data_IF_674195648975
#
_entry.id   IF_674195648975
#
_cell.length_a   1.000
_cell.length_b   1.000
_cell.length_c   1.000
_cell.angle_alpha   90.00
_cell.angle_beta   90.00
_cell.angle_gamma   90.00
#
_symmetry.space_group_name_H-M   'P 1'
#
loop_
_entity.id
_entity.type
_entity.pdbx_description
1 polymer ?
#
# COMPACT_ATOMS: atom_id res chain seq x y z
N UNK A 1 -13.46 -2.09 22.69
CA UNK A 1 -12.34 -1.85 21.42
C UNK A 1 -13.86 -1.24 20.29
N UNK A 2 -13.59 0.39 19.95
CA UNK A 2 -14.75 0.52 19.24
C UNK A 2 -14.06 0.69 17.78
N UNK A 3 -15.15 0.64 16.80
CA UNK A 3 -14.50 0.56 15.28
C UNK A 3 -13.33 1.52 15.06
N UNK A 4 -13.48 2.75 15.72
CA UNK A 4 -12.59 3.71 16.06
C UNK A 4 -11.46 3.46 16.57
N UNK A 5 -11.19 3.10 17.59
CA UNK A 5 -9.80 2.71 18.46
C UNK A 5 -9.32 1.40 17.51
N UNK A 6 -9.87 0.72 17.49
CA UNK A 6 -8.89 -0.57 16.15
C UNK A 6 -8.91 0.24 14.74
N UNK A 7 -9.44 1.39 14.12
CA UNK A 7 -8.82 1.93 13.02
C UNK A 7 -7.46 2.55 13.27
N UNK A 8 -7.58 3.52 14.89
CA UNK A 8 -6.43 4.12 14.73
C UNK A 8 -5.35 3.18 14.88
N UNK A 9 -5.52 2.18 16.14
CA UNK A 9 -4.76 0.97 16.22
C UNK A 9 -4.09 0.40 14.97
N UNK A 10 -4.55 -0.19 14.11
CA UNK A 10 -4.38 -0.50 12.27
C UNK A 10 -3.67 0.36 11.98
N UNK A 11 -3.93 1.68 12.27
CA UNK A 11 -2.77 3.05 11.26
C UNK A 11 -1.81 2.55 11.93
N UNK A 12 -1.62 2.74 13.12
CA UNK A 12 -0.14 2.96 14.21
C UNK A 12 0.55 1.25 13.99
N UNK A 13 -0.16 0.67 13.52
CA UNK A 13 0.59 -0.74 13.11
C UNK A 13 1.31 -0.22 11.89
N UNK A 14 0.70 -0.01 11.28
CA UNK A 14 0.99 0.31 9.98
C UNK A 14 2.22 1.10 9.61
N UNK A 15 2.31 2.05 10.47
CA UNK A 15 2.86 3.52 10.77
C UNK A 15 4.00 2.81 11.36
N UNK A 16 4.18 2.35 12.42
CA UNK A 16 5.43 1.45 12.89
C UNK A 16 6.19 0.95 11.84
N UNK A 17 5.63 -0.12 11.26
CA UNK A 17 6.34 -0.81 10.33
C UNK A 17 7.65 0.01 8.50
N UNK A 18 6.38 1.34 8.91
CA UNK A 18 6.88 1.64 7.67
C UNK A 18 8.09 2.82 8.44
N UNK A 19 7.80 2.98 9.71
CA UNK A 19 9.29 4.22 10.00
C UNK A 19 10.06 3.30 10.20
N UNK A 20 9.72 2.03 10.82
CA UNK A 20 11.00 1.36 10.69
C UNK A 20 11.97 0.78 8.78
N UNK A 21 10.79 0.33 8.25
CA UNK A 21 11.30 -0.03 6.92
C UNK A 21 11.31 1.14 5.65
N UNK A 22 11.36 2.37 6.04
CA UNK A 22 11.40 3.81 5.36
C UNK A 22 12.39 3.91 4.61
N UNK A 23 13.74 3.68 4.95
CA UNK A 23 15.17 3.74 4.34
C UNK A 23 15.27 2.40 3.42
N UNK A 24 15.09 1.61 3.98
CA UNK A 24 14.97 0.22 2.71
C UNK A 24 14.20 0.80 1.52
N UNK A 25 12.60 1.03 2.00
CA UNK A 25 11.90 1.43 0.88
C UNK A 25 12.60 2.37 -0.23
N UNK A 26 12.65 3.50 0.59
CA UNK A 26 13.40 4.59 -0.02
C UNK A 26 14.72 4.32 -0.98
N UNK A 27 15.44 3.40 -0.67
CA UNK A 27 16.95 2.44 -0.57
C UNK A 27 16.60 1.23 -2.53
N UNK A 28 15.40 1.34 -2.22
CA UNK A 28 15.02 0.01 -3.14
C UNK A 28 13.85 0.85 -4.46
N UNK A 29 13.93 2.45 -4.70
CA UNK A 29 13.02 3.09 -5.40
C UNK A 29 14.00 3.48 -6.71
N UNK A 30 13.89 2.60 -7.40
CA UNK A 30 14.41 2.65 -8.77
C UNK A 30 13.73 3.01 -10.23
N UNK A 31 12.45 2.68 -9.56
CA UNK A 31 11.39 2.57 -11.07
C UNK A 31 9.99 2.85 -10.14
N UNK A 32 9.26 3.90 -10.90
CA UNK A 32 9.65 4.91 -12.06
C UNK A 32 10.16 5.59 -12.39
N UNK A 33 10.75 6.26 -10.93
CA UNK A 33 11.41 7.40 -11.06
C UNK A 33 12.52 7.31 -9.78
N UNK A 34 13.76 7.56 -9.93
CA UNK A 34 14.86 6.81 -8.99
C UNK A 34 14.80 8.68 -8.37
N UNK A 35 14.05 8.75 -7.22
CA UNK A 35 14.33 10.23 -6.92
C UNK A 35 14.32 9.66 -5.00
N UNK A 36 14.35 8.38 -4.68
CA UNK A 36 14.61 7.51 -3.56
C UNK A 36 13.35 8.34 -2.40
N UNK A 37 12.06 8.25 -2.89
CA UNK A 37 11.25 9.16 -1.99
C UNK A 37 10.08 8.33 -1.57
N UNK A 38 9.83 6.87 -2.56
CA UNK A 38 8.87 6.32 -1.85
C UNK A 38 8.39 5.57 -0.44
N UNK A 39 9.54 5.20 0.09
CA UNK A 39 9.10 5.01 1.71
C UNK A 39 8.65 6.37 2.67
N UNK A 40 8.95 7.32 1.80
CA UNK A 40 8.78 8.75 2.42
C UNK A 40 7.17 8.84 2.02
N UNK A 41 7.01 9.11 0.92
CA UNK A 41 5.85 9.29 0.37
C UNK A 41 4.63 8.35 0.88
N UNK A 42 4.69 7.09 1.55
CA UNK A 42 3.66 5.86 1.84
C UNK A 42 3.75 6.58 3.58
N UNK A 43 4.64 6.72 3.60
CA UNK A 43 4.38 6.84 5.34
C UNK A 43 4.16 8.26 5.13
N UNK A 44 4.22 9.53 4.80
CA UNK A 44 2.99 10.55 4.94
C UNK A 44 1.67 10.31 4.31
N UNK A 45 1.67 9.30 3.07
CA UNK A 45 -0.54 9.33 2.99
C UNK A 45 -0.43 8.49 4.17
N UNK A 46 0.10 7.44 5.12
CA UNK A 46 -0.85 6.57 6.30
C UNK A 46 -0.45 7.91 7.29
N UNK A 47 0.20 8.72 8.01
CA UNK A 47 0.12 9.62 8.33
C UNK A 47 -0.93 10.59 8.67
N UNK A 48 -1.17 11.03 7.12
CA UNK A 48 -2.86 11.52 7.17
C UNK A 48 -3.96 10.89 7.10
N UNK A 49 -3.94 9.83 7.13
CA UNK A 49 -4.81 8.99 7.73
C UNK A 49 -5.21 9.07 8.90
N UNK A 50 -3.79 8.73 10.14
CA UNK A 50 -4.09 8.88 11.05
C UNK A 50 -4.55 10.22 11.94
N UNK A 51 -3.93 11.43 11.50
CA UNK A 51 -4.48 12.44 11.89
C UNK A 51 -5.80 13.03 11.13
N UNK A 52 -6.35 12.31 10.24
CA UNK A 52 -7.80 12.68 9.99
C UNK A 52 -8.85 11.96 10.44
N UNK A 53 -8.39 10.39 11.25
CA UNK A 53 -9.21 9.33 12.43
C UNK A 53 -8.71 10.62 13.31
N UNK A 54 -7.44 11.27 13.69
CA UNK A 54 -8.05 11.92 14.92
C UNK A 54 -8.88 13.41 14.92
N UNK A 55 -9.10 13.91 13.93
CA UNK A 55 -9.37 14.68 13.55
C UNK A 55 -11.02 14.75 14.25
N UNK A 56 -11.77 13.39 13.45
CA UNK A 56 -13.05 12.56 13.23
C UNK A 56 -13.49 11.96 14.51
N UNK A 57 -12.34 12.09 15.36
CA UNK A 57 -13.20 11.38 16.74
C UNK A 57 -14.32 12.28 17.28
N UNK A 58 -14.56 13.56 17.21
CA UNK A 58 -15.85 13.53 17.21
C UNK A 58 -17.34 13.90 16.61
N UNK A 59 -17.23 13.47 15.35
CA UNK A 59 -18.20 13.65 14.31
C UNK A 59 -18.34 12.35 13.52
N UNK A 60 -18.14 11.10 13.68
CA UNK A 60 -17.98 10.07 12.55
C UNK A 60 -19.19 9.98 11.77
N UNK A 61 -19.96 11.05 11.43
CA UNK A 61 -21.53 11.05 10.71
C UNK A 61 -21.41 10.00 9.46
N UNK A 62 -20.28 10.29 8.91
CA UNK A 62 -19.57 9.50 8.07
C UNK A 62 -19.54 7.96 8.19
N UNK A 63 -18.31 7.87 8.89
CA UNK A 63 -18.35 6.62 9.21
C UNK A 63 -16.93 6.34 9.41
N UNK A 64 -15.68 5.43 10.20
CA UNK A 64 -14.33 5.30 9.84
C UNK A 64 -13.55 5.45 8.52
N UNK A 65 -14.56 4.72 7.92
CA UNK A 65 -14.02 4.42 6.61
C UNK A 65 -14.00 5.06 5.85
N UNK A 66 -14.64 6.26 5.53
CA UNK A 66 -15.19 7.35 4.50
C UNK A 66 -13.72 8.45 5.25
N UNK A 67 -13.76 8.17 7.26
CA UNK A 67 -12.76 9.40 7.33
C UNK A 67 -10.51 8.43 6.87
N UNK A 68 -10.40 7.50 6.76
CA UNK A 68 -9.82 6.65 6.34
C UNK A 68 -9.54 6.80 4.80
N UNK A 69 -10.81 6.86 3.82
CA UNK A 69 -10.08 6.86 2.29
C UNK A 69 -10.24 8.23 2.42
N UNK A 70 -10.97 9.87 2.92
CA UNK A 70 -10.34 10.97 3.22
C UNK A 70 -9.45 11.21 3.63
N UNK A 71 -8.83 11.04 4.67
CA UNK A 71 -7.40 11.06 4.80
C UNK A 71 -6.55 10.62 3.73
N UNK A 72 -6.29 9.13 3.09
CA UNK A 72 -5.13 8.86 2.40
C UNK A 72 -5.36 9.72 1.19
N UNK A 73 -6.75 9.94 0.13
CA UNK A 73 -6.97 10.35 -0.48
C UNK A 73 -6.12 12.00 -0.24
N UNK A 74 -6.48 12.93 0.52
CA UNK A 74 -6.36 14.24 0.29
C UNK A 74 -4.62 14.63 1.01
N UNK A 75 -4.34 13.44 1.27
CA UNK A 75 -3.07 13.25 1.93
C UNK A 75 -2.02 12.73 1.04
N UNK A 76 -2.47 12.01 0.08
CA UNK A 76 -1.66 11.76 -0.68
C UNK A 76 -0.13 11.88 -1.09
N UNK A 77 1.03 11.50 -1.11
CA UNK A 77 2.34 11.88 -1.91
C UNK A 77 2.82 10.87 -2.83
N UNK A 78 3.48 12.15 -4.02
CA UNK A 78 3.65 11.27 -5.20
C UNK A 78 3.03 10.27 -5.79
N UNK A 79 3.47 9.38 -7.01
CA UNK A 79 2.66 8.49 -7.64
C UNK A 79 2.23 7.02 -6.63
N UNK A 80 3.33 7.05 -5.35
CA UNK A 80 3.24 5.54 -4.74
C UNK A 80 1.98 5.68 -3.96
N UNK A 81 2.16 7.14 -2.96
CA UNK A 81 0.97 7.43 -2.15
C UNK A 81 -0.48 7.62 -2.56
N UNK A 82 -0.37 8.23 -3.98
CA UNK A 82 -1.38 8.04 -4.61
C UNK A 82 -2.38 6.95 -5.31
N UNK A 83 -1.84 5.71 -5.65
CA UNK A 83 -1.60 4.47 -5.89
C UNK A 83 -2.66 4.05 -4.46
N UNK A 84 -1.76 4.22 -3.30
CA UNK A 84 -2.13 3.42 -1.88
C UNK A 84 -3.75 4.12 -1.56
N UNK A 85 -3.52 5.70 -2.07
CA UNK A 85 -5.44 5.95 -1.43
C UNK A 85 -6.57 5.50 -2.16
N UNK A 86 -5.89 5.24 -3.86
CA UNK A 86 -7.09 4.02 -4.17
C UNK A 86 -7.12 2.91 -3.81
N UNK A 87 -5.94 1.89 -3.41
CA UNK A 87 -6.19 0.91 -2.60
C UNK A 87 -6.65 0.87 -1.50
N UNK A 88 -6.51 2.01 -0.63
CA UNK A 88 -7.60 1.65 0.47
C UNK A 88 -8.95 2.40 0.04
N UNK A 89 -9.27 3.55 -0.61
CA UNK A 89 -10.36 3.76 -0.93
C UNK A 89 -10.77 2.06 -1.62
N UNK A 90 -10.36 1.83 -1.82
CA UNK A 90 -10.88 -0.07 -3.05
C UNK A 90 -11.35 -0.67 -1.49
N UNK A 91 -10.21 -0.83 -0.71
CA UNK A 91 -10.37 -1.99 0.24
C UNK A 91 -11.69 -1.28 1.67
N UNK A 92 -11.42 -0.10 1.69
CA UNK A 92 -12.71 0.77 2.59
C UNK A 92 -13.75 0.57 1.64
N UNK A 93 -14.21 0.41 0.51
CA UNK A 93 -15.54 0.67 -0.20
C UNK A 93 -16.74 -0.71 0.67
N UNK A 94 -15.88 -1.51 0.70
CA UNK A 94 -15.83 -2.52 1.52
C UNK A 94 -17.32 -3.16 2.74
N UNK A 95 -16.19 -1.79 3.72
CA UNK A 95 -16.98 -1.93 5.25
C UNK A 95 -17.73 -0.91 5.58
N UNK A 96 -18.61 -2.53 6.15
CA UNK A 96 -19.85 -1.86 6.82
C UNK A 96 -19.71 -1.74 8.20
N UNK A 97 -20.56 0.12 8.69
CA UNK A 97 -20.71 -0.30 10.32
C UNK A 97 -20.86 -1.13 11.22
N UNK A 98 -20.60 -1.63 11.85
CA UNK A 98 -20.41 -2.89 12.65
C UNK A 98 -20.44 -4.22 12.58
N UNK A 99 -20.03 -4.31 11.09
CA UNK A 99 -19.29 -5.44 10.53
C UNK A 99 -18.07 -6.01 11.15
N UNK A 100 -17.88 -6.73 11.45
CA UNK A 100 -16.24 -7.63 11.82
C UNK A 100 -15.43 -8.50 10.90
N UNK A 101 -14.11 -8.19 10.81
CA UNK A 101 -13.13 -8.40 9.74
C UNK A 101 -13.15 -10.21 10.08
N UNK A 102 -13.92 -10.47 8.97
CA UNK A 102 -13.66 -12.17 8.33
C UNK A 102 -12.71 -12.10 7.19
N UNK A 103 -12.31 -13.47 6.87
CA UNK A 103 -12.51 -14.10 5.74
C UNK A 103 -12.94 -13.39 4.51
N UNK A 104 -14.41 -13.69 4.08
CA UNK A 104 -15.15 -13.00 3.12
C UNK A 104 -14.86 -11.55 3.07
N UNK A 105 -14.57 -10.89 4.23
CA UNK A 105 -14.65 -9.41 4.01
C UNK A 105 -13.22 -8.69 3.51
N UNK A 106 -11.81 -9.69 4.44
CA UNK A 106 -10.91 -9.65 3.27
C UNK A 106 -10.92 -9.99 2.01
N UNK A 107 -11.13 -11.18 1.64
CA UNK A 107 -11.64 -11.07 -0.03
C UNK A 107 -11.68 -10.41 -0.48
N UNK A 108 -12.90 -9.49 -0.34
CA UNK A 108 -14.13 -8.44 -0.70
C UNK A 108 -13.17 -7.01 -1.49
N UNK A 109 -12.25 -6.46 -0.28
CA UNK A 109 -11.75 -5.57 -0.05
C UNK A 109 -10.11 -5.83 -0.63
N UNK A 110 -9.26 -7.13 -0.67
CA UNK A 110 -8.30 -6.93 -1.37
C UNK A 110 -9.00 -7.49 -3.26
N UNK A 111 -10.17 -7.42 -3.35
CA UNK A 111 -10.39 -7.50 -5.01
C UNK A 111 -11.07 -6.04 -4.99
N UNK A 112 -11.83 -5.19 -4.38
CA UNK A 112 -12.00 -4.12 -4.94
C UNK A 112 -10.56 -3.00 -4.92
N UNK A 113 -9.80 -3.18 -4.07
CA UNK A 113 -8.65 -2.91 -3.80
C UNK A 113 -7.84 -2.97 -5.06
N UNK A 114 -7.40 -3.84 -5.20
CA UNK A 114 -7.03 -4.11 -6.85
C UNK A 114 -7.46 -3.61 -8.03
N UNK A 115 -9.21 -3.48 -7.73
CA UNK A 115 -9.94 -3.13 -9.12
C UNK A 115 -9.70 -1.53 -9.14
N UNK A 116 -9.69 -0.84 -7.47
CA UNK A 116 -9.76 0.60 -7.52
C UNK A 116 -8.22 1.16 -7.90
N UNK A 117 -7.27 0.31 -8.15
CA UNK A 117 -5.34 0.54 -8.06
C UNK A 117 -5.54 0.40 -9.72
N UNK A 118 -6.16 -0.21 -10.47
CA UNK A 118 -5.47 -0.44 -11.66
C UNK A 118 -6.90 0.26 -12.29
N UNK A 119 -7.97 0.65 -11.65
CA UNK A 119 -8.59 1.81 -12.63
C UNK A 119 -8.24 3.43 -12.43
N UNK A 120 -7.12 3.59 -11.46
CA UNK A 120 -6.42 4.97 -11.01
C UNK A 120 -5.58 5.19 -12.11
N UNK A 121 -4.60 4.35 -12.61
CA UNK A 121 -3.49 4.13 -13.35
C UNK A 121 -4.18 3.99 -14.75
N UNK A 122 -3.61 5.12 -15.61
CA UNK A 122 -4.15 4.98 -17.06
C UNK A 122 -3.14 3.84 -17.78
N UNK A 123 -2.48 3.67 -17.44
CA UNK A 123 -1.28 3.06 -18.31
C UNK A 123 -1.03 1.29 -17.17
N UNK A 124 -1.61 0.71 -16.59
CA UNK A 124 -1.36 -0.34 -15.47
C UNK A 124 0.09 -1.05 -15.87
N UNK A 125 1.00 -1.22 -15.20
CA UNK A 125 2.58 -1.83 -15.72
C UNK A 125 2.32 -2.53 -14.68
N UNK A 126 2.71 -4.09 -14.97
CA UNK A 126 2.87 -5.09 -13.95
C UNK A 126 4.48 -4.77 -13.50
N UNK A 127 5.00 -5.92 -12.36
CA UNK A 127 6.24 -5.72 -11.39
C UNK A 127 6.11 -4.32 -10.87
N UNK A 128 5.06 -3.85 -10.26
CA UNK A 128 4.60 -2.77 -9.37
C UNK A 128 3.78 -3.10 -8.65
N UNK A 129 3.51 -2.09 -7.36
CA UNK A 129 2.79 -2.35 -6.63
C UNK A 129 1.22 -3.02 -6.68
N UNK A 130 0.63 -2.54 -8.06
CA UNK A 130 -0.18 -3.04 -8.61
C UNK A 130 0.00 -4.57 -8.92
N UNK A 131 0.94 -5.38 -8.95
CA UNK A 131 1.11 -6.85 -9.09
C UNK A 131 0.97 -7.50 -7.88
N UNK A 132 1.74 -6.59 -6.78
CA UNK A 132 1.89 -6.95 -5.28
C UNK A 132 0.41 -7.25 -5.40
N UNK A 133 -0.45 -6.11 -5.34
CA UNK A 133 -1.85 -6.08 -4.94
C UNK A 133 -2.94 -7.01 -4.99
N UNK A 134 -2.49 -7.42 -6.49
CA UNK A 134 -3.73 -8.60 -7.78
C UNK A 134 -3.30 -9.74 -7.37
N UNK A 135 -1.79 -10.32 -6.61
CA UNK A 135 -1.66 -11.33 -6.34
C UNK A 135 -2.02 -11.66 -4.87
N UNK A 136 -2.48 -10.94 -3.95
CA UNK A 136 -2.59 -11.04 -2.51
C UNK A 136 -3.99 -10.93 -2.81
N UNK A 137 -4.71 -10.44 -3.76
CA UNK A 137 -6.54 -11.02 -3.98
C UNK A 137 -6.50 -11.94 -4.36
N UNK A 138 -5.61 -12.56 -5.41
CA UNK A 138 -5.84 -14.10 -6.50
C UNK A 138 -5.70 -14.58 -5.01
N UNK A 139 -4.24 -14.80 -3.99
CA UNK A 139 -4.50 -15.66 -2.96
C UNK A 139 -5.70 -15.63 -1.86
N UNK A 140 -6.50 -14.49 -1.71
CA UNK A 140 -7.36 -14.44 -0.57
C UNK A 140 -8.74 -14.96 -1.60
N UNK A 141 -9.42 -14.67 -2.30
CA UNK A 141 -10.19 -15.41 -3.25
C UNK A 141 -10.14 -16.83 -3.42
N UNK A 142 -8.96 -17.29 -3.18
CA UNK A 142 -9.37 -19.23 -3.12
C UNK A 142 -9.19 -19.51 -2.23
N UNK A 143 -9.15 -18.68 -1.03
CA UNK A 143 -9.56 -19.25 0.81
C UNK A 143 -10.72 -19.65 0.97
N UNK A 144 -11.02 -20.97 1.91
CA UNK A 144 -12.63 -21.25 1.90
C UNK A 144 -12.83 -19.86 3.28
N UNK A 145 -14.21 -19.47 2.95
CA UNK A 145 -14.25 -18.08 3.88
C UNK A 145 -14.78 -18.31 5.53
N UNK A 146 -14.53 -19.65 5.95
CA UNK A 146 -14.71 -20.15 7.21
C UNK A 146 -13.42 -20.28 7.52
N UNK A 147 -12.33 -20.12 6.69
CA UNK A 147 -10.67 -19.95 7.61
C UNK A 147 -10.63 -19.19 8.69
N UNK A 148 -9.51 -19.11 9.35
CA UNK A 148 -9.37 -18.50 10.25
C UNK A 148 -8.92 -16.70 9.87
N UNK A 149 -8.90 -16.15 10.39
CA UNK A 149 -8.72 -14.85 10.24
C UNK A 149 -7.06 -14.83 9.91
N UNK A 150 -6.57 -14.94 11.07
CA UNK A 150 -5.13 -15.36 11.08
C UNK A 150 -4.18 -16.16 10.51
N UNK A 151 -4.85 -16.96 10.02
CA UNK A 151 -4.45 -18.36 8.39
C UNK A 151 -4.55 -17.55 7.48
N UNK A 152 -5.93 -16.95 7.26
CA UNK A 152 -6.17 -15.42 6.10
C UNK A 152 -5.27 -14.67 5.48
N UNK A 153 -4.67 -14.04 6.81
CA UNK A 153 -3.39 -12.68 6.76
C UNK A 153 -2.29 -13.37 6.04
N UNK A 154 -2.05 -14.26 6.94
CA UNK A 154 -0.64 -15.04 6.99
C UNK A 154 -0.39 -15.64 5.20
N UNK A 155 -1.41 -16.50 4.92
CA UNK A 155 -1.65 -16.84 3.34
C UNK A 155 -1.40 -15.40 2.60
N UNK A 156 -2.35 -14.76 2.64
CA UNK A 156 -2.13 -13.06 2.13
C UNK A 156 -0.97 -12.39 1.82
N UNK A 157 -0.27 -12.64 2.97
CA UNK A 157 1.15 -11.78 3.26
C UNK A 157 2.25 -12.83 2.97
N UNK A 158 1.98 -14.05 2.86
CA UNK A 158 3.20 -15.10 2.09
C UNK A 158 2.82 -14.45 0.37
N UNK A 159 1.82 -14.65 0.06
CA UNK A 159 1.41 -14.13 -1.52
C UNK A 159 2.03 -12.90 -2.00
N UNK A 160 1.63 -11.85 -0.95
CA UNK A 160 2.63 -10.78 -1.23
C UNK A 160 3.39 -10.83 -1.70
N UNK A 161 5.04 -11.75 -0.44
CA UNK A 161 6.07 -11.21 -0.11
C UNK A 161 6.61 -12.36 -1.55
N UNK A 162 6.00 -12.98 -1.98
CA UNK A 162 6.53 -14.18 -2.99
C UNK A 162 6.19 -13.05 -4.46
N UNK A 163 4.81 -12.18 -4.46
CA UNK A 163 4.90 -11.43 -5.73
C UNK A 163 6.13 -10.09 -5.38
N UNK A 164 6.44 -9.83 -4.54
CA UNK A 164 7.37 -8.89 -4.35
C UNK A 164 9.06 -9.41 -4.66
N UNK A 165 9.11 -10.01 -4.18
CA UNK A 165 10.22 -10.91 -4.97
C UNK A 165 10.28 -11.15 -6.26
N UNK A 166 8.85 -11.25 -6.94
CA UNK A 166 9.07 -11.72 -8.21
C UNK A 166 9.44 -10.42 -9.56
N UNK A 167 8.83 -9.01 -8.47
CA UNK A 167 9.28 -8.00 -9.68
C UNK A 167 10.09 -7.71 -9.99
N UNK A 168 11.45 -8.19 -9.50
CA UNK A 168 12.60 -8.12 -10.01
C UNK A 168 12.80 -8.51 -11.01
N UNK A 169 12.15 -9.93 -11.58
CA UNK A 169 12.40 -10.02 -12.75
C UNK A 169 11.30 -9.65 -13.80
N UNK A 170 9.95 -8.92 -13.12
CA UNK A 170 9.11 -8.34 -14.45
C UNK A 170 9.40 -7.07 -14.70
N UNK A 171 9.87 -6.68 -14.53
CA UNK A 171 10.78 -4.80 -15.19
C UNK A 171 12.12 -5.14 -15.48
N UNK A 172 12.49 -4.22 -15.88
CA UNK A 172 14.33 -4.63 -16.96
C UNK A 172 14.66 -3.46 -15.60
N UNK A 173 14.25 -2.53 -15.78
CA UNK A 173 14.65 -1.53 -14.45
C UNK A 173 15.15 -1.90 -13.26
N UNK A 174 14.30 -2.78 -12.70
CA UNK A 174 14.34 -3.63 -11.50
C UNK A 174 15.47 -4.55 -11.47
N UNK A 175 15.53 -5.60 -12.77
CA UNK A 175 15.97 -6.52 -12.99
C UNK A 175 17.81 -6.41 -13.03
N UNK A 176 17.90 -4.88 -13.63
CA UNK A 176 19.28 -4.00 -14.01
C UNK A 176 19.36 -4.18 -12.71
N UNK A 177 18.76 -3.41 -11.71
CA UNK A 177 19.26 -2.88 -10.29
C UNK A 177 19.61 -4.08 -9.46
N UNK A 178 18.75 -5.21 -9.81
CA UNK A 178 18.81 -5.97 -8.37
C UNK A 178 17.83 -6.06 -7.53
N UNK A 179 16.91 -5.65 -7.82
CA UNK A 179 16.13 -4.66 -6.87
C UNK A 179 14.74 -5.24 -6.99
N UNK A 180 13.97 -5.50 -6.03
CA UNK A 180 12.12 -5.39 -5.66
C UNK A 180 11.91 -4.14 -6.14
N UNK A 181 10.56 -3.93 -6.29
CA UNK A 181 9.57 -2.57 -6.31
C UNK A 181 9.49 -1.88 -4.91
N UNK A 182 9.76 -1.15 -4.95
CA UNK A 182 9.75 -0.62 -3.93
C UNK A 182 8.05 -0.02 -3.18
N UNK A 183 7.73 0.07 -4.07
CA UNK A 183 6.14 0.32 -4.16
C UNK A 183 5.40 -0.81 -3.32
N UNK A 184 5.46 -2.21 -4.40
CA UNK A 184 5.23 -3.48 -3.85
C UNK A 184 5.50 -3.83 -2.52
N UNK A 185 6.86 -3.52 -2.30
CA UNK A 185 7.45 -4.09 -1.08
C UNK A 185 6.70 -2.83 0.19
N UNK A 186 6.63 -1.66 0.11
CA UNK A 186 5.75 -0.62 0.36
C UNK A 186 4.61 -1.32 1.17
N UNK A 187 4.10 -1.61 0.02
CA UNK A 187 2.78 -2.06 0.43
C UNK A 187 2.47 -3.58 1.62
N UNK A 188 3.22 -4.69 1.27
CA UNK A 188 3.37 -5.71 2.53
C UNK A 188 3.73 -5.24 3.54
N UNK A 189 4.65 -4.12 3.52
CA UNK A 189 5.47 -3.63 5.25
C UNK A 189 3.94 -2.90 5.47
N UNK A 190 3.02 -2.28 4.61
CA UNK A 190 1.60 -1.26 5.38
C UNK A 190 1.05 -2.78 5.83
N UNK A 191 0.89 -4.06 4.89
CA UNK A 191 -0.07 -5.04 5.30
C UNK A 191 0.17 -6.07 6.55
N UNK A 192 1.64 -6.11 6.20
CA UNK A 192 1.97 -6.58 7.66
C UNK A 192 1.83 -5.95 9.25
N UNK A 193 2.26 -4.68 9.05
CA UNK A 193 1.57 -3.91 10.39
C UNK A 193 -0.01 -3.89 10.61
N UNK A 194 -0.84 -3.60 9.54
CA UNK A 194 -1.96 -4.13 9.91
C UNK A 194 -2.39 -5.85 10.68
N UNK A 195 -1.47 -6.78 10.00
CA UNK A 195 -2.04 -8.56 10.52
C UNK A 195 -1.64 -8.67 11.90
N UNK A 196 -0.53 -7.73 12.30
CA UNK A 196 0.17 -7.63 13.19
C UNK A 196 -0.81 -7.40 14.27
N UNK A 197 -1.55 -6.37 14.57
CA UNK A 197 -2.58 -5.87 15.06
C UNK A 197 -4.17 -6.40 14.89
N UNK A 198 -4.55 -7.43 13.95
CA UNK A 198 -5.60 -7.90 13.83
C UNK A 198 -5.24 -9.23 14.65
N UNK A 199 -3.69 -9.61 14.79
CA UNK A 199 -3.54 -10.93 15.40
C UNK A 199 -3.20 -10.49 16.88
N UNK A 200 -3.19 -9.38 17.52
CA UNK A 200 -3.48 -9.01 19.07
C UNK A 200 -2.18 -8.50 19.15
N UNK A 201 -1.38 -8.10 18.70
CA UNK A 201 0.08 -7.41 18.92
C UNK A 201 -0.51 -5.96 19.48
N UNK A 202 0.60 -5.36 19.95
CA UNK A 202 0.13 -3.72 20.56
C UNK A 202 0.65 -2.82 19.37
N UNK A 203 -0.03 -1.94 18.99
CA UNK A 203 0.77 -1.19 17.91
C UNK A 203 1.67 -0.56 18.84
N UNK A 204 2.73 -0.42 18.23
CA UNK A 204 4.52 -0.48 18.33
C UNK A 204 5.02 -1.26 18.16
N UNK A 205 4.46 -2.63 18.56
CA UNK A 205 5.54 -3.86 18.47
C UNK A 205 5.97 -4.56 16.96
N UNK A 206 6.97 -3.77 16.92
CA UNK A 206 7.63 -4.28 15.51
C UNK A 206 7.38 -5.90 15.07
N UNK A 207 7.43 -6.19 13.99
CA UNK A 207 7.45 -7.50 13.30
C UNK A 207 8.75 -7.15 12.74
N UNK A 208 9.76 -8.65 13.27
CA UNK A 208 10.85 -8.60 12.14
C UNK A 208 10.34 -8.24 10.44
N UNK A 209 11.73 -7.74 10.36
CA UNK A 209 11.46 -7.23 9.07
C UNK A 209 11.41 -8.60 7.99
N UNK A 210 11.21 -8.44 6.74
CA UNK A 210 11.57 -9.36 5.78
C UNK A 210 13.36 -9.78 5.42
N UNK A 211 13.50 -10.54 5.55
CA UNK A 211 14.76 -10.77 4.84
C UNK A 211 15.05 -9.79 3.72
N UNK A 212 16.05 -8.89 3.68
CA UNK A 212 15.58 -8.43 2.57
C UNK A 212 16.33 -8.98 0.79
N UNK A 213 15.93 -8.65 -0.09
CA UNK A 213 16.41 -9.42 -1.00
C UNK A 213 17.60 -8.54 -2.05
N UNK A 214 18.15 -7.80 -1.08
CA UNK A 214 19.85 -7.36 -1.06
C UNK A 214 20.15 -8.81 -1.83
N UNK A 215 20.48 -8.65 -3.26
CA UNK A 215 21.70 -10.22 -3.64
C UNK A 215 22.97 -9.41 -2.72
N UNK A 216 24.00 -9.96 -1.84
CA UNK A 216 24.68 -9.62 -1.11
C UNK A 216 25.95 -9.63 -2.79
N UNK A 217 26.58 -8.53 -2.42
CA UNK A 217 26.90 -8.00 -3.66
C UNK A 217 26.50 -7.25 -5.12
N UNK A 218 26.02 -6.70 -5.38
CA UNK A 218 24.78 -5.85 -6.17
C UNK A 218 25.47 -4.68 -6.01
N UNK A 219 25.83 -4.11 -7.07
CA UNK A 219 27.01 -2.99 -6.72
C UNK A 219 25.84 -1.81 -6.61
N UNK A 220 26.34 -0.85 -5.78
CA UNK A 220 25.53 0.53 -5.82
C UNK A 220 26.07 0.89 -7.24
N UNK A 221 24.69 0.85 -7.90
CA UNK A 221 24.54 1.35 -9.42
C UNK A 221 23.76 2.76 -9.17
N UNK A 222 24.84 3.68 -8.82
CA UNK A 222 25.10 5.48 -9.19
C UNK A 222 24.17 5.19 -10.53
N UNK A 223 23.46 6.15 -10.44
CA UNK A 223 22.49 6.44 -12.07
C UNK A 223 22.52 5.35 -12.63
N UNK A 224 21.30 4.65 -12.64
CA UNK A 224 20.92 4.55 -14.17
C UNK A 224 20.80 5.76 -14.97
N UNK A 225 21.42 6.38 -16.15
CA UNK A 225 21.60 7.62 -16.62
C UNK A 225 20.73 7.24 -17.66
N UNK A 226 19.58 6.24 -17.63
CA UNK A 226 18.11 5.96 -18.60
C UNK A 226 17.53 6.91 -18.16
N UNK A 227 16.68 7.84 -19.60
CA UNK A 227 15.46 8.57 -18.72
C UNK A 227 14.80 7.75 -18.36
N UNK A 228 14.11 8.05 -17.30
CA UNK A 228 12.86 7.26 -16.93
C UNK A 228 12.21 7.29 -18.50
N UNK A 229 11.65 6.32 -18.52
CA UNK A 229 10.66 6.16 -19.96
C UNK A 229 9.07 7.12 -19.74
N UNK A 230 8.85 7.02 -18.36
CA UNK A 230 7.90 8.63 -18.40
C UNK A 230 8.62 10.22 -18.14
N UNK A 231 9.45 10.45 -17.60
CA UNK A 231 10.30 11.62 -17.29
C UNK A 231 11.42 12.03 -17.55
N UNK A 232 11.42 13.01 -18.20
CA UNK A 232 13.32 13.30 -18.32
C UNK A 232 13.81 13.93 -17.16
N UNK A 233 12.56 14.68 -16.31
CA UNK A 233 12.83 15.02 -14.84
C UNK A 233 12.61 14.08 -13.58
N UNK A 234 13.30 14.10 -12.80
CA UNK A 234 12.92 13.05 -11.71
C UNK A 234 12.44 13.32 -10.24
N UNK A 235 11.34 14.58 -10.86
CA UNK A 235 10.56 14.40 -9.70
C UNK A 235 8.92 14.23 -10.14
N UNK A 236 8.01 13.93 -8.99
CA UNK A 236 6.23 13.55 -8.99
C UNK A 236 5.72 14.71 -8.61
N UNK A 237 4.91 15.16 -9.83
CA UNK A 237 3.69 16.21 -9.54
C UNK A 237 2.56 15.50 -9.40
N UNK A 238 1.82 15.98 -8.22
CA UNK A 238 0.77 15.21 -8.29
C UNK A 238 -0.30 16.29 -8.03
N UNK A 239 -1.62 16.28 -8.81
CA UNK A 239 -2.72 17.37 -8.38
C UNK A 239 -3.91 16.60 -7.94
N UNK A 240 -4.89 17.51 -7.33
CA UNK A 240 -6.17 16.90 -6.34
C UNK A 240 -7.19 17.83 -7.51
N UNK A 241 -8.00 17.55 -8.04
CA UNK A 241 -9.25 18.27 -8.89
C UNK A 241 -9.93 17.92 -8.06
N UNK A 242 -10.90 19.16 -7.93
CA UNK A 242 -12.30 18.93 -7.06
C UNK A 242 -13.39 20.11 -7.78
N UNK A 243 -14.25 19.59 -8.19
CA UNK A 243 -15.52 19.86 -8.91
C UNK A 243 -16.59 19.37 -9.14
N UNK A 244 -17.66 20.01 -9.73
CA UNK A 244 -19.20 19.56 -9.80
C UNK A 244 -19.58 19.35 -11.26
N UNK A 245 -18.24 19.20 -12.05
CA UNK A 245 -18.58 18.60 -13.56
C UNK A 245 -16.96 18.36 -13.64
N UNK A 246 -16.59 17.53 -13.02
CA UNK A 246 -15.22 17.56 -13.50
C UNK A 246 -15.21 15.76 -14.69
N UNK A 247 -14.84 16.15 -15.55
CA UNK A 247 -14.70 14.73 -16.77
C UNK A 247 -14.28 13.88 -16.58
N UNK A 248 -14.18 12.80 -15.34
CA UNK A 248 -13.92 11.66 -15.35
C UNK A 248 -13.24 10.76 -16.05
N UNK A 249 -13.71 10.40 -17.00
CA UNK A 249 -13.55 9.45 -18.34
C UNK A 249 -12.81 10.38 -19.36
N UNK A 250 -12.18 11.65 -19.23
CA UNK A 250 -11.27 12.57 -20.33
C UNK A 250 -10.64 13.03 -19.17
N UNK A 251 -9.54 13.02 -18.42
CA UNK A 251 -8.52 12.74 -17.54
C UNK A 251 -8.00 11.41 -17.73
#
# INVERSE_FOLDING_TARGET
MTAHDLAMALVDGALAELEAERSVINDLNVYPVPDGDTGTNLLLTVRAVREELERSAGSLDEGVAAAVTRGSLMGARGNSGVILSQIVRGACSVCRPGAAFTTVTLKEAFAEATTAAYRAVKKPVEGTMLTVTREMSSAASRLPDDMPLPDTLETILAAGRIAVERTTQQLAALRQAGVVDAGGYGLLVICRGLAAVLNGARAGTSVPAPRHPRAEGAPLIASLDEPSELSRYRYCTSFLLTGTAVPKDEL
#
